data_IF_361675699209
#
_entry.id   IF_361675699209
#
_cell.length_a   1.000
_cell.length_b   1.000
_cell.length_c   1.000
_cell.angle_alpha   90.00
_cell.angle_beta   90.00
_cell.angle_gamma   90.00
#
_symmetry.space_group_name_H-M   'P 1'
#
loop_
_entity.id
_entity.type
_entity.pdbx_description
1 polymer ?
#
# COMPACT_ATOMS: atom_id res chain seq x y z
N UNK A 1 -28.16 20.66 7.90
CA UNK A 1 -27.17 20.56 8.85
C UNK A 1 -25.86 20.94 8.17
N UNK A 2 -25.04 21.73 8.74
CA UNK A 2 -23.89 22.14 8.45
C UNK A 2 -23.05 20.49 8.68
N UNK A 3 -22.43 19.54 7.70
CA UNK A 3 -21.54 18.62 7.96
C UNK A 3 -20.40 19.37 8.45
N UNK A 4 -19.74 18.75 9.68
CA UNK A 4 -18.95 19.07 10.29
C UNK A 4 -17.66 19.45 9.36
N UNK A 5 -16.86 20.27 9.14
CA UNK A 5 -15.82 20.10 8.16
C UNK A 5 -14.80 18.97 8.54
N UNK A 6 -14.90 18.42 7.22
CA UNK A 6 -13.59 17.18 7.51
C UNK A 6 -12.35 17.56 7.06
N UNK A 7 -11.32 17.79 7.78
CA UNK A 7 -9.73 17.85 8.04
C UNK A 7 -9.27 17.19 6.57
N UNK A 8 -8.56 18.18 5.79
CA UNK A 8 -8.02 17.65 5.03
C UNK A 8 -6.33 17.92 4.06
N UNK A 9 -5.37 17.68 3.30
CA UNK A 9 -5.06 18.63 2.41
C UNK A 9 -4.26 17.92 1.33
N UNK A 10 -5.15 18.12 0.33
CA UNK A 10 -5.10 17.92 -1.45
C UNK A 10 -4.78 18.62 -2.23
N UNK A 11 -4.23 18.81 -3.60
CA UNK A 11 -3.91 19.97 -4.25
C UNK A 11 -4.76 20.83 -4.67
N UNK A 12 -6.08 20.14 -5.04
CA UNK A 12 -7.02 20.50 -5.58
C UNK A 12 -8.36 19.70 -5.87
N UNK A 13 -9.63 20.58 -4.74
CA UNK A 13 -11.00 19.65 -5.44
C UNK A 13 -11.66 19.42 -6.62
N UNK A 14 -11.45 21.04 -7.40
CA UNK A 14 -12.15 20.79 -8.77
C UNK A 14 -11.51 19.56 -9.23
N UNK A 15 -10.41 18.78 -9.44
CA UNK A 15 -10.52 17.36 -9.86
C UNK A 15 -11.54 16.19 -9.59
N UNK A 16 -12.20 16.43 -8.63
CA UNK A 16 -12.98 15.81 -7.38
C UNK A 16 -14.08 14.50 -9.21
N UNK A 17 -14.74 15.29 -9.85
CA UNK A 17 -15.09 15.03 -10.92
C UNK A 17 -14.37 13.31 -11.46
N UNK A 18 -13.63 13.94 -12.19
CA UNK A 18 -13.04 13.16 -12.81
C UNK A 18 -12.15 12.60 -12.49
N UNK A 19 -11.67 12.59 -10.99
CA UNK A 19 -10.94 11.52 -10.03
C UNK A 19 -12.11 10.54 -9.50
N UNK A 20 -13.25 10.98 -9.82
CA UNK A 20 -14.62 10.12 -9.22
C UNK A 20 -15.22 9.13 -10.37
N UNK A 21 -15.09 9.80 -11.40
CA UNK A 21 -15.22 9.31 -12.76
C UNK A 21 -14.40 7.72 -13.44
N UNK A 22 -12.69 8.18 -13.07
CA UNK A 22 -11.81 7.08 -12.56
C UNK A 22 -11.70 6.03 -11.88
N UNK A 23 -11.99 6.52 -10.60
CA UNK A 23 -12.14 5.54 -9.61
C UNK A 23 -13.62 4.54 -9.70
N UNK A 24 -14.74 5.31 -10.47
CA UNK A 24 -15.83 4.55 -11.00
C UNK A 24 -15.46 3.24 -12.01
N UNK A 25 -14.11 3.81 -12.74
CA UNK A 25 -14.16 2.71 -13.84
C UNK A 25 -13.43 1.88 -13.06
N UNK A 26 -11.96 2.16 -12.39
CA UNK A 26 -11.14 1.15 -11.68
C UNK A 26 -12.04 -0.26 -10.80
N UNK A 27 -12.99 0.70 -10.66
CA UNK A 27 -14.10 -0.45 -9.44
C UNK A 27 -14.93 -1.50 -10.74
N UNK A 28 -15.12 -1.35 -12.22
CA UNK A 28 -14.92 -2.40 -12.98
C UNK A 28 -14.46 -3.30 -13.11
N UNK A 29 -13.08 -3.22 -12.85
CA UNK A 29 -11.72 -4.32 -13.13
C UNK A 29 -11.28 -4.31 -11.49
N UNK A 30 -12.12 -4.26 -10.81
CA UNK A 30 -12.33 -4.83 -8.87
C UNK A 30 -13.11 -5.38 -8.74
N UNK A 31 -14.06 -6.59 -9.40
CA UNK A 31 -15.03 -7.01 -8.21
C UNK A 31 -14.55 -7.26 -7.48
N UNK A 32 -13.71 -7.93 -6.74
CA UNK A 32 -13.41 -8.74 -5.38
C UNK A 32 -13.88 -7.89 -4.42
N UNK A 33 -13.06 -6.77 -4.73
CA UNK A 33 -13.37 -5.17 -3.11
C UNK A 33 -14.74 -5.27 -3.57
N UNK A 34 -15.27 -5.15 -4.12
CA UNK A 34 -16.33 -4.71 -4.72
C UNK A 34 -17.75 -5.48 -4.40
N UNK A 35 -17.51 -6.77 -4.39
CA UNK A 35 -18.35 -7.86 -3.46
C UNK A 35 -17.99 -7.24 -1.91
N UNK A 36 -16.88 -7.55 -1.55
CA UNK A 36 -16.45 -7.18 -0.05
C UNK A 36 -17.40 -5.65 0.28
N UNK A 37 -17.18 -4.54 -0.32
CA UNK A 37 -17.85 -3.68 -0.25
C UNK A 37 -19.21 -3.74 0.01
N UNK A 38 -19.91 -4.43 -1.04
CA UNK A 38 -21.27 -4.52 -0.85
C UNK A 38 -21.72 -5.40 0.43
N UNK A 39 -20.63 -6.24 0.88
CA UNK A 39 -21.33 -7.39 2.16
C UNK A 39 -21.08 -6.01 3.42
N UNK A 40 -19.57 -5.33 3.37
CA UNK A 40 -19.65 -4.60 4.33
C UNK A 40 -20.70 -3.68 4.42
N UNK A 41 -20.99 -3.06 3.64
CA UNK A 41 -21.92 -1.97 3.53
C UNK A 41 -23.28 -2.09 4.21
N UNK A 42 -23.73 -4.16 4.51
CA UNK A 42 -24.83 -4.21 4.71
C UNK A 42 -24.82 -4.46 6.27
N UNK A 43 -23.53 -5.19 6.48
CA UNK A 43 -23.17 -5.67 7.78
C UNK A 43 -22.28 -4.69 8.52
N UNK A 44 -21.67 -3.57 8.16
CA UNK A 44 -21.04 -1.95 9.04
C UNK A 44 -20.39 -3.40 10.03
N UNK A 45 -18.93 -4.05 9.98
CA UNK A 45 -18.46 -4.89 10.78
C UNK A 45 -17.59 -4.00 11.05
N UNK A 46 -17.20 -2.90 10.97
CA UNK A 46 -16.04 -1.84 10.94
C UNK A 46 -16.58 -0.42 11.68
N UNK A 47 -17.71 -0.36 12.34
CA UNK A 47 -18.77 0.49 12.23
C UNK A 47 -17.52 1.08 13.99
N UNK A 48 -17.50 2.26 14.02
CA UNK A 48 -16.77 3.19 14.96
C UNK A 48 -14.84 2.96 15.61
N UNK A 49 -14.50 2.18 13.90
CA UNK A 49 -13.21 1.64 14.32
C UNK A 49 -12.28 3.23 13.33
N UNK A 50 -11.55 3.54 13.98
CA UNK A 50 -10.53 4.56 13.20
C UNK A 50 -9.57 3.70 12.43
N UNK A 51 -9.36 4.50 11.33
CA UNK A 51 -8.15 3.78 10.52
C UNK A 51 -7.39 4.76 9.87
N UNK A 52 -5.92 4.50 10.03
CA UNK A 52 -5.06 5.63 10.03
C UNK A 52 -4.23 4.85 8.52
N UNK A 53 -4.23 5.16 7.55
CA UNK A 53 -3.83 4.48 6.45
C UNK A 53 -2.66 5.23 5.81
N UNK A 54 -1.30 4.78 5.20
CA UNK A 54 -0.55 5.10 4.78
C UNK A 54 0.04 3.98 3.56
N UNK A 55 -0.49 4.62 2.23
CA UNK A 55 -0.41 4.07 0.84
C UNK A 55 -0.20 4.77 -0.33
N UNK A 56 0.14 3.97 -1.23
CA UNK A 56 -0.39 4.95 -2.48
C UNK A 56 -1.94 5.04 -2.81
N UNK A 57 -1.61 6.92 -2.73
CA UNK A 57 -2.80 7.38 -3.12
C UNK A 57 -3.13 7.35 -4.23
N UNK A 58 -4.33 6.32 -4.67
CA UNK A 58 -4.51 6.01 -6.33
C UNK A 58 -6.11 5.82 -5.96
N UNK A 59 -6.52 5.27 -7.40
CA UNK A 59 -8.08 5.01 -7.98
C UNK A 59 -8.13 3.93 -7.47
N UNK A 60 -7.05 2.97 -6.97
CA UNK A 60 -7.51 1.51 -6.75
C UNK A 60 -7.41 1.77 -5.07
N UNK A 61 -6.68 2.61 -4.57
CA UNK A 61 -6.81 2.86 -2.81
C UNK A 61 -8.22 3.50 -2.92
N UNK A 62 -8.52 3.71 -3.67
CA UNK A 62 -9.57 4.61 -2.98
C UNK A 62 -10.94 3.52 -3.15
N UNK A 63 -10.73 2.39 -4.12
CA UNK A 63 -11.91 1.26 -3.70
C UNK A 63 -11.99 1.09 -2.51
N UNK A 64 -10.15 0.33 -2.01
CA UNK A 64 -10.44 -0.10 -0.96
C UNK A 64 -10.72 0.60 0.68
N UNK A 65 -10.41 2.39 0.75
CA UNK A 65 -11.13 3.51 1.42
C UNK A 65 -12.71 3.30 1.23
N UNK A 66 -12.97 3.08 0.15
CA UNK A 66 -15.02 3.25 -0.16
C UNK A 66 -15.03 2.06 1.23
N UNK A 67 -14.70 1.09 0.54
CA UNK A 67 -15.01 -0.52 1.15
C UNK A 67 -14.78 -0.52 2.89
N UNK A 68 -13.81 0.22 3.12
CA UNK A 68 -13.46 0.25 4.76
C UNK A 68 -14.60 1.44 5.34
N UNK A 69 -14.57 2.15 4.68
CA UNK A 69 -15.98 3.45 5.00
C UNK A 69 -17.48 3.12 4.97
N UNK A 70 -17.85 2.48 3.56
CA UNK A 70 -18.62 1.33 4.02
C UNK A 70 -19.15 1.14 5.20
N UNK A 71 -18.18 0.14 5.43
CA UNK A 71 -17.84 -1.00 6.23
C UNK A 71 -18.03 -0.27 7.79
N UNK A 72 -18.05 0.95 7.74
CA UNK A 72 -18.46 2.03 9.38
C UNK A 72 -17.09 2.24 9.65
N UNK A 73 -16.44 2.37 9.27
CA UNK A 73 -14.80 2.57 9.55
C UNK A 73 -14.87 4.46 9.50
N UNK A 74 -14.43 4.96 10.09
CA UNK A 74 -13.48 6.61 10.01
C UNK A 74 -12.13 6.17 9.10
N UNK A 75 -12.19 6.76 8.12
CA UNK A 75 -10.30 6.68 7.73
C UNK A 75 -10.13 7.98 7.18
N UNK A 76 -8.72 7.74 7.81
CA UNK A 76 -7.68 8.60 7.26
C UNK A 76 -6.51 7.96 6.33
N UNK A 77 -6.62 8.44 5.39
CA UNK A 77 -5.20 8.76 4.57
C UNK A 77 -4.36 9.26 3.92
N UNK A 78 -2.82 9.08 4.46
CA UNK A 78 -1.69 9.86 3.37
C UNK A 78 -0.77 8.57 2.30
N UNK A 79 -0.19 9.67 1.93
CA UNK A 79 0.82 8.96 0.46
C UNK A 79 1.87 8.04 1.92
N UNK A 80 2.30 7.13 0.73
CA UNK A 80 3.70 6.16 1.38
C UNK A 80 4.18 6.60 0.62
N UNK A 81 4.39 6.93 -1.00
CA UNK A 81 5.63 8.02 -1.36
C UNK A 81 5.00 9.28 -2.08
N UNK A 82 6.21 10.24 -2.02
CA UNK A 82 5.68 11.37 -2.85
C UNK A 82 5.02 11.57 -3.77
N UNK A 83 5.53 10.57 -4.93
CA UNK A 83 5.71 10.73 -6.80
C UNK A 83 4.29 10.01 -7.00
N UNK A 84 3.74 9.41 -6.12
CA UNK A 84 2.83 7.90 -6.59
C UNK A 84 1.12 8.53 -6.25
N UNK A 85 1.07 9.80 -5.78
CA UNK A 85 -0.37 10.50 -5.63
C UNK A 85 -0.66 10.78 -7.06
N UNK A 86 -2.37 10.22 -6.82
CA UNK A 86 -3.30 11.10 -8.24
C UNK A 86 -3.72 11.91 -7.61
N UNK A 87 -3.58 12.90 -7.75
CA UNK A 87 -4.32 14.45 -6.85
C UNK A 87 -5.72 14.60 -7.00
N UNK A 88 -6.51 14.13 -8.79
CA UNK A 88 -7.67 13.83 -8.50
C UNK A 88 -8.76 12.69 -8.08
N UNK A 89 -8.23 11.22 -7.41
CA UNK A 89 -8.63 10.24 -6.85
C UNK A 89 -8.20 11.06 -5.63
N UNK A 90 -7.56 11.42 -5.06
CA UNK A 90 -7.31 12.41 -3.49
C UNK A 90 -8.56 13.39 -3.48
N UNK A 91 -9.06 14.05 -4.55
CA UNK A 91 -9.66 15.02 -4.54
C UNK A 91 -11.18 15.01 -4.41
N UNK A 92 -11.59 13.35 -5.00
CA UNK A 92 -12.54 12.72 -5.32
C UNK A 92 -13.07 11.99 -3.76
N UNK A 93 -12.29 11.54 -3.01
CA UNK A 93 -11.89 10.73 -1.70
C UNK A 93 -12.67 12.22 -0.75
N UNK A 94 -12.18 13.26 -0.55
CA UNK A 94 -12.66 14.23 0.27
C UNK A 94 -13.91 14.92 -0.31
N UNK A 95 -14.06 15.59 -1.26
CA UNK A 95 -15.34 15.94 -1.59
C UNK A 95 -16.25 15.37 -1.73
N UNK A 96 -16.23 14.06 -2.05
CA UNK A 96 -17.38 13.29 -2.89
C UNK A 96 -18.01 11.91 -1.89
N UNK A 97 -16.78 11.55 -0.77
CA UNK A 97 -16.80 10.61 -0.25
C UNK A 97 -16.55 10.17 1.18
N UNK A 98 -16.32 11.88 1.59
CA UNK A 98 -16.52 12.29 3.09
C UNK A 98 -14.80 11.66 3.72
N UNK A 99 -13.90 11.23 2.91
CA UNK A 99 -12.51 10.70 3.57
C UNK A 99 -11.35 11.63 3.76
N UNK A 100 -11.09 11.65 5.19
CA UNK A 100 -10.12 12.12 5.11
C UNK A 100 -8.46 12.03 4.41
N UNK A 101 -8.20 12.38 3.43
CA UNK A 101 -6.88 12.37 2.88
C UNK A 101 -5.92 13.79 3.07
N UNK A 102 -4.46 13.19 3.19
CA UNK A 102 -3.43 14.37 3.54
C UNK A 102 -2.41 13.60 2.01
N UNK A 103 -2.46 14.08 0.75
CA UNK A 103 -1.72 13.31 -0.02
C UNK A 103 -1.34 14.46 -1.01
N UNK A 104 -0.44 14.87 -1.77
CA UNK A 104 -0.40 15.77 -2.81
C UNK A 104 1.01 15.29 -3.61
N UNK A 105 0.91 15.15 -5.06
CA UNK A 105 1.85 14.49 -5.79
C UNK A 105 2.65 15.18 -5.94
N UNK A 106 3.89 14.92 -5.46
CA UNK A 106 5.39 15.92 -5.81
C UNK A 106 5.84 16.98 -4.20
N UNK A 107 5.01 15.89 -3.05
CA UNK A 107 5.44 16.54 -2.28
C UNK A 107 7.09 16.44 -1.45
N UNK A 108 7.37 17.49 -0.59
CA UNK A 108 8.84 17.56 -0.23
C UNK A 108 8.65 16.66 1.07
N UNK A 109 9.58 16.41 1.56
CA UNK A 109 9.70 15.35 2.69
C UNK A 109 9.14 16.08 4.34
N UNK A 110 9.18 17.38 3.85
CA UNK A 110 8.87 18.27 5.59
C UNK A 110 6.83 17.92 5.64
N UNK A 111 6.02 17.89 3.98
CA UNK A 111 4.85 17.90 4.00
C UNK A 111 4.71 16.39 3.81
N UNK A 112 5.39 15.52 3.34
CA UNK A 112 5.32 14.06 3.76
C UNK A 112 4.89 13.56 5.22
N UNK A 113 5.94 14.06 5.76
CA UNK A 113 6.08 13.94 7.20
C UNK A 113 4.79 14.42 7.60
N UNK A 114 4.81 15.75 7.61
CA UNK A 114 3.45 16.67 8.10
C UNK A 114 1.90 15.99 7.76
N UNK A 115 1.85 15.02 6.55
CA UNK A 115 1.00 14.67 6.44
C UNK A 115 0.81 12.94 7.26
N UNK A 116 1.55 12.48 7.40
CA UNK A 116 1.87 10.78 8.59
C UNK A 116 1.48 11.54 9.34
N UNK A 117 1.73 12.84 10.23
CA UNK A 117 1.04 12.76 11.36
C UNK A 117 -0.19 13.67 11.09
N UNK A 118 -0.81 14.08 10.12
CA UNK A 118 -1.91 14.50 10.09
C UNK A 118 -3.25 13.28 9.93
N UNK A 119 -2.45 11.98 9.49
CA UNK A 119 -3.26 10.88 9.71
C UNK A 119 -2.91 10.23 10.97
N UNK A 120 -2.11 10.73 11.74
CA UNK A 120 -2.47 10.19 13.28
C UNK A 120 -2.74 10.57 13.91
N UNK A 121 -2.97 12.17 13.83
CA UNK A 121 -4.24 12.50 15.06
C UNK A 121 -5.36 12.10 14.53
N UNK A 122 -5.55 11.58 13.62
CA UNK A 122 -6.87 10.63 13.48
C UNK A 122 -7.36 9.55 14.69
N UNK A 123 -6.40 9.52 15.30
CA UNK A 123 -5.80 8.67 16.60
C UNK A 123 -6.35 7.12 16.13
N UNK A 124 -5.71 6.72 15.56
CA UNK A 124 -6.04 5.44 14.35
C UNK A 124 -6.14 4.25 15.99
N UNK A 125 -7.49 3.06 15.77
CA UNK A 125 -7.24 2.10 16.26
C UNK A 125 -6.31 0.91 15.35
N UNK A 126 -6.74 0.97 14.27
CA UNK A 126 -5.68 0.44 12.93
C UNK A 126 -4.95 1.19 12.05
N UNK A 127 -3.80 0.09 12.28
CA UNK A 127 -2.82 1.47 11.05
C UNK A 127 -2.87 0.06 10.02
N UNK A 128 -2.85 0.75 9.05
CA UNK A 128 -2.60 0.26 7.38
C UNK A 128 -1.66 0.90 6.59
N UNK A 129 -0.76 -0.25 6.31
CA UNK A 129 0.86 0.83 6.12
C UNK A 129 1.32 -0.19 5.18
N UNK A 130 2.18 0.41 3.86
CA UNK A 130 2.93 -0.16 2.54
C UNK A 130 4.18 0.88 3.36
N UNK A 131 5.14 0.16 3.20
CA UNK A 131 6.05 0.58 3.67
C UNK A 131 7.06 0.89 5.13
N UNK A 132 6.20 0.83 6.09
CA UNK A 132 5.62 0.62 7.52
C UNK A 132 6.27 2.34 8.25
N UNK A 133 5.92 3.15 7.24
CA UNK A 133 6.15 4.52 7.24
C UNK A 133 5.46 5.02 8.59
N UNK A 134 3.89 5.03 8.53
CA UNK A 134 3.37 5.24 9.66
C UNK A 134 2.97 4.49 10.77
N UNK A 135 3.74 3.60 10.80
CA UNK A 135 3.76 2.92 11.68
C UNK A 135 5.06 2.97 12.76
N UNK A 136 6.57 3.44 11.81
CA UNK A 136 7.58 3.64 12.68
C UNK A 136 7.37 4.78 13.02
N UNK A 137 6.92 5.75 12.48
CA UNK A 137 6.68 7.64 13.01
C UNK A 137 5.55 7.06 14.05
N UNK A 138 5.00 6.40 14.62
CA UNK A 138 3.78 6.64 15.28
C UNK A 138 5.03 5.57 16.77
N UNK A 139 5.53 4.75 16.70
CA UNK A 139 6.72 4.52 17.36
C UNK A 139 7.88 5.38 17.82
N UNK A 140 7.84 5.86 16.89
CA UNK A 140 9.13 6.58 17.44
C UNK A 140 9.25 8.01 17.74
N UNK A 141 7.63 8.75 17.26
CA UNK A 141 7.30 10.28 17.53
C UNK A 141 6.17 10.08 18.30
N UNK A 142 5.43 9.28 17.71
CA UNK A 142 3.95 9.35 18.52
C UNK A 142 3.42 8.73 19.27
N UNK A 143 4.35 8.63 20.13
CA UNK A 143 4.44 7.18 21.32
C UNK A 143 2.69 7.04 22.37
N UNK A 144 2.47 8.22 22.37
CA UNK A 144 0.79 8.59 23.54
C UNK A 144 0.01 8.22 22.54
N UNK A 145 -0.11 7.60 20.89
CA UNK A 145 -1.14 7.37 20.81
C UNK A 145 -1.37 5.86 20.64
N UNK A 146 -0.28 5.19 20.73
CA UNK A 146 -0.15 3.19 21.04
C UNK A 146 -1.23 2.92 21.67
N UNK A 147 -1.63 3.41 22.81
CA UNK A 147 -2.53 3.10 24.04
C UNK A 147 -3.87 2.71 23.04
N UNK A 148 -4.39 3.25 21.71
CA UNK A 148 -5.37 3.40 21.28
C UNK A 148 -5.47 2.29 19.78
N UNK A 149 -4.19 1.38 19.51
CA UNK A 149 -4.37 0.57 18.44
C UNK A 149 -3.99 -0.82 19.11
N UNK A 150 -4.75 -1.01 17.97
CA UNK A 150 -5.13 -2.68 18.56
C UNK A 150 -4.01 -3.54 17.75
N UNK A 151 -4.63 -3.35 16.44
CA UNK A 151 -2.87 -4.39 15.58
C UNK A 151 -2.64 -3.31 14.13
N UNK A 152 -2.30 -3.77 13.14
CA UNK A 152 -1.98 -3.42 11.67
C UNK A 152 -2.09 -3.86 10.94
N UNK A 153 -1.97 -3.31 9.82
CA UNK A 153 -1.33 -4.33 8.53
C UNK A 153 -0.23 -3.96 7.31
N UNK A 154 0.17 -4.75 7.16
CA UNK A 154 1.26 -4.19 6.14
C UNK A 154 1.53 -4.99 4.81
N UNK A 155 1.59 -3.95 3.54
CA UNK A 155 0.99 -4.60 2.32
C UNK A 155 2.98 -5.09 1.22
N UNK A 156 3.55 -4.67 1.94
CA UNK A 156 5.44 -5.31 1.21
C UNK A 156 5.99 -5.34 1.72
N UNK A 157 7.04 -6.40 0.55
CA UNK A 157 7.91 -6.83 1.58
C UNK A 157 8.69 -6.38 2.60
N UNK A 158 9.38 -4.95 2.23
CA UNK A 158 10.20 -3.88 2.47
C UNK A 158 9.86 -3.35 4.03
N UNK A 159 8.09 -3.14 4.38
CA UNK A 159 7.69 -2.88 5.51
C UNK A 159 7.74 -4.28 6.09
N UNK A 160 7.24 -5.18 5.72
CA UNK A 160 7.03 -6.44 6.60
C UNK A 160 8.54 -6.55 7.56
N UNK A 161 9.77 -6.72 6.19
CA UNK A 161 11.27 -7.12 7.09
C UNK A 161 11.32 -5.94 8.21
N UNK A 162 11.09 -4.52 8.36
CA UNK A 162 11.14 -4.07 9.25
C UNK A 162 10.41 -3.96 10.54
N UNK A 163 9.07 -4.12 10.13
CA UNK A 163 8.25 -4.77 11.46
C UNK A 163 8.50 -5.88 12.09
N UNK A 164 8.86 -7.06 11.30
CA UNK A 164 9.80 -8.19 12.00
C UNK A 164 11.32 -8.06 12.75
N UNK A 165 12.24 -6.73 12.16
CA UNK A 165 12.99 -6.39 12.84
C UNK A 165 12.40 -5.59 14.43
N UNK A 166 11.41 -5.38 14.06
CA UNK A 166 11.03 -4.09 15.58
C UNK A 166 10.30 -5.48 16.24
N UNK A 167 9.42 -6.67 15.85
CA UNK A 167 9.00 -7.60 16.99
C UNK A 167 10.23 -7.53 17.55
N UNK A 168 11.37 -8.56 16.49
CA UNK A 168 12.69 -8.87 17.21
C UNK A 168 13.22 -8.10 18.25
N UNK A 169 13.46 -6.97 18.26
CA UNK A 169 14.21 -6.20 18.91
C UNK A 169 13.23 -5.23 20.32
N UNK A 170 12.08 -6.22 20.34
CA UNK A 170 10.90 -5.61 21.40
C UNK A 170 10.91 -4.47 21.29
N UNK A 171 10.82 -3.88 20.37
CA UNK A 171 10.28 -2.17 19.45
C UNK A 171 8.56 -2.14 19.14
N UNK A 172 8.39 -3.52 18.91
CA UNK A 172 6.79 -3.26 18.08
C UNK A 172 5.58 -3.35 19.44
N UNK A 173 5.15 -2.88 19.32
CA UNK A 173 3.51 -2.72 20.92
C UNK A 173 2.50 -3.22 20.61
N UNK A 174 2.38 -3.53 19.13
CA UNK A 174 0.76 -4.29 18.34
C UNK A 174 1.38 -5.48 17.93
N UNK A 175 -0.23 -6.13 17.16
CA UNK A 175 0.22 -7.10 16.71
C UNK A 175 0.33 -6.58 14.50
N UNK A 176 0.79 -7.60 13.91
CA UNK A 176 0.78 -6.47 12.03
C UNK A 176 0.57 -8.02 11.89
N UNK A 177 -0.57 -7.33 10.64
CA UNK A 177 -0.99 -8.81 9.47
C UNK A 177 0.36 -8.50 8.42
N UNK A 178 0.72 -9.04 7.94
CA UNK A 178 1.55 -9.10 7.04
C UNK A 178 0.56 -9.18 5.42
N UNK A 179 0.63 -8.32 4.68
CA UNK A 179 -0.48 -8.58 3.33
C UNK A 179 0.45 -9.27 2.15
N UNK A 180 1.34 -8.68 2.20
CA UNK A 180 2.73 -9.17 1.38
C UNK A 180 2.75 -10.63 1.02
N UNK A 181 2.67 -11.85 2.86
CA UNK A 181 2.47 -13.05 2.45
C UNK A 181 1.96 -13.69 2.01
N UNK A 182 0.48 -13.23 1.63
CA UNK A 182 -0.58 -13.87 1.03
C UNK A 182 -0.37 -14.23 -0.47
N UNK A 183 -1.10 -15.71 -0.55
CA UNK A 183 -0.46 -16.20 -1.70
C UNK A 183 -1.44 -15.77 -3.27
N UNK A 184 -2.14 -15.08 -2.79
CA UNK A 184 -2.75 -14.31 -3.40
C UNK A 184 -2.41 -12.24 -4.22
N UNK A 185 -1.37 -12.26 -2.93
CA UNK A 185 -0.48 -11.20 -3.01
C UNK A 185 0.75 -11.24 -3.61
N UNK A 186 1.23 -12.49 -3.24
CA UNK A 186 2.56 -12.73 -3.74
C UNK A 186 2.64 -13.24 -5.05
N UNK A 187 1.89 -14.15 -5.45
CA UNK A 187 1.77 -14.71 -6.70
C UNK A 187 0.81 -14.12 -7.62
N UNK A 188 0.31 -12.76 -7.40
CA UNK A 188 -0.27 -12.15 -8.32
C UNK A 188 -0.15 -10.64 -8.38
N UNK A 189 0.18 -10.16 -7.53
CA UNK A 189 0.59 -8.49 -7.07
C UNK A 189 1.96 -8.55 -7.68
N UNK A 190 3.10 -9.19 -7.10
CA UNK A 190 4.22 -8.92 -6.95
C UNK A 190 4.98 -9.88 -8.11
N UNK A 191 4.56 -10.78 -8.60
CA UNK A 191 4.61 -11.56 -9.71
C UNK A 191 4.30 -10.84 -11.27
N UNK A 192 3.21 -10.40 -11.30
CA UNK A 192 2.32 -9.92 -12.42
C UNK A 192 2.68 -8.03 -12.39
N UNK A 193 2.32 -7.59 -11.38
CA UNK A 193 2.47 -5.62 -11.14
C UNK A 193 4.26 -5.42 -11.50
N UNK A 194 5.16 -5.48 -10.44
CA UNK A 194 6.17 -4.86 -10.10
C UNK A 194 6.99 -6.01 -9.59
N UNK A 195 8.27 -6.25 -9.97
CA UNK A 195 9.76 -6.74 -9.25
C UNK A 195 9.58 -6.29 -7.88
N UNK A 196 9.86 -7.27 -6.52
CA UNK A 196 10.32 -6.81 -5.36
C UNK A 196 11.23 -6.16 -4.82
N UNK A 197 11.67 -5.55 -3.65
CA UNK A 197 12.49 -4.35 -3.33
C UNK A 197 13.42 -5.74 -3.00
N UNK A 198 14.98 -5.37 -3.02
CA UNK A 198 15.78 -6.00 -3.34
C UNK A 198 16.99 -5.89 -2.02
N UNK A 199 17.96 -4.75 -2.21
CA UNK A 199 18.85 -4.58 -1.04
C UNK A 199 19.06 -2.89 -1.50
N UNK A 200 19.78 -2.14 -0.42
CA UNK A 200 20.61 -0.96 -0.40
C UNK A 200 22.02 -0.71 -1.91
N UNK A 201 21.94 0.35 -2.51
CA UNK A 201 23.12 0.79 -3.66
C UNK A 201 23.47 -0.43 -4.30
N UNK A 202 22.56 -1.22 -4.87
CA UNK A 202 22.90 -2.59 -5.61
C UNK A 202 23.17 -1.63 -7.09
N UNK A 203 23.00 -0.31 -7.49
CA UNK A 203 23.31 0.54 -8.68
C UNK A 203 24.03 1.46 -7.54
N UNK A 204 25.55 0.80 -7.42
CA UNK A 204 26.67 1.76 -6.55
C UNK A 204 27.39 1.87 -7.96
N UNK A 205 28.51 3.33 -7.24
CA UNK A 205 29.62 3.91 -8.24
C UNK A 205 30.15 3.18 -9.13
N UNK A 206 30.56 1.92 -9.00
CA UNK A 206 31.49 0.87 -9.53
C UNK A 206 30.36 0.74 -11.07
N UNK A 207 29.35 0.60 -10.77
CA UNK A 207 28.57 0.60 -11.71
C UNK A 207 28.33 1.65 -12.66
N UNK A 208 27.81 2.60 -12.13
CA UNK A 208 27.89 4.16 -12.72
C UNK A 208 29.25 4.35 -13.89
N UNK A 209 30.59 4.13 -12.93
CA UNK A 209 31.75 4.50 -13.87
C UNK A 209 31.55 3.67 -15.31
N UNK A 210 30.77 2.32 -15.08
CA UNK A 210 30.98 1.31 -16.69
C UNK A 210 29.92 1.40 -17.67
N UNK A 211 28.66 2.51 -16.94
CA UNK A 211 27.43 2.27 -17.70
C UNK A 211 27.94 3.44 -19.40
N UNK A 212 27.40 2.88 -20.01
CA UNK A 212 27.08 3.33 -21.90
C UNK A 212 26.81 4.63 -21.27
N UNK A 213 26.92 5.65 -22.51
CA UNK A 213 26.48 7.05 -22.38
C UNK A 213 25.18 6.95 -22.92
N UNK A 214 23.91 7.85 -21.57
CA UNK A 214 22.74 7.88 -22.54
C UNK A 214 22.19 6.48 -21.82
N UNK A 215 22.77 5.39 -20.95
CA UNK A 215 22.07 4.83 -20.06
C UNK A 215 20.57 5.27 -19.32
N UNK A 216 19.63 4.57 -19.24
CA UNK A 216 18.23 5.16 -18.38
C UNK A 216 18.52 4.53 -16.88
N UNK A 217 18.15 4.89 -16.00
CA UNK A 217 18.40 3.93 -14.88
C UNK A 217 17.03 4.35 -14.07
N UNK A 218 16.76 3.21 -13.36
CA UNK A 218 15.09 3.23 -12.64
C UNK A 218 15.12 2.22 -11.89
N UNK A 219 14.31 2.85 -10.57
CA UNK A 219 13.84 1.11 -9.90
C UNK A 219 12.62 1.12 -9.60
N UNK A 220 12.37 -0.27 -9.51
CA UNK A 220 11.35 -1.04 -9.31
C UNK A 220 10.67 -1.79 -7.90
N UNK A 221 11.58 -1.25 -6.75
CA UNK A 221 11.67 -1.59 -5.53
C UNK A 221 11.15 -0.01 -4.54
N UNK A 222 10.62 -0.50 -3.22
CA UNK A 222 10.02 0.24 -2.20
C UNK A 222 10.79 1.91 -2.06
N UNK A 223 11.69 1.90 -1.53
CA UNK A 223 12.54 2.57 -1.66
C UNK A 223 13.36 3.10 -2.81
N UNK A 224 13.96 4.73 -2.48
CA UNK A 224 15.19 5.45 -3.53
C UNK A 224 16.52 4.55 -3.02
N UNK A 225 16.65 3.67 -2.35
CA UNK A 225 18.14 3.28 -1.85
C UNK A 225 18.68 2.02 -2.71
N UNK A 226 18.23 1.64 -3.23
CA UNK A 226 18.70 0.27 -4.58
C UNK A 226 19.65 0.93 -5.78
N UNK A 227 19.69 2.07 -5.54
CA UNK A 227 20.69 3.20 -6.41
C UNK A 227 20.83 4.31 -5.43
N UNK A 228 22.46 4.16 -5.48
CA UNK A 228 23.39 5.14 -4.92
C UNK A 228 22.87 6.67 -5.81
N UNK A 229 22.56 6.90 -5.13
CA UNK A 229 22.31 7.89 -5.70
C UNK A 229 23.00 9.65 -5.53
N UNK A 230 23.64 9.43 -4.01
CA UNK A 230 24.59 10.44 -3.85
C UNK A 230 25.70 10.14 -4.20
N UNK A 231 26.33 8.68 -4.53
CA UNK A 231 27.00 8.51 -5.43
C UNK A 231 27.41 8.64 -7.19
N UNK A 232 25.87 8.52 -7.72
CA UNK A 232 25.74 8.94 -8.88
C UNK A 232 25.55 10.97 -8.88
N UNK A 233 25.54 11.57 -8.07
CA UNK A 233 25.30 13.01 -7.65
C UNK A 233 26.77 13.46 -7.69
N UNK A 234 27.78 13.04 -6.90
CA UNK A 234 29.05 13.28 -6.71
C UNK A 234 30.04 12.67 -7.80
N UNK A 235 29.97 12.29 -8.79
CA UNK A 235 30.32 11.31 -9.97
C UNK A 235 29.55 12.76 -11.15
N UNK A 236 28.59 13.71 -10.88
CA UNK A 236 27.88 14.77 -11.58
C UNK A 236 28.48 15.76 -11.95
N UNK A 237 29.04 16.55 -12.80
CA UNK A 237 29.44 17.90 -13.47
C UNK A 237 27.74 19.04 -13.21
N UNK A 238 27.01 17.48 -13.41
CA UNK A 238 25.72 19.17 -13.60
C UNK A 238 24.30 17.92 -13.54
N UNK A 239 23.41 18.17 -12.64
CA UNK A 239 22.05 17.75 -12.79
C UNK A 239 20.51 18.44 -13.40
N UNK A 240 20.01 18.26 -14.49
CA UNK A 240 19.15 18.86 -15.01
C UNK A 240 17.43 17.86 -14.77
N UNK A 241 16.83 18.39 -14.90
CA UNK A 241 15.31 18.30 -15.51
C UNK A 241 14.83 18.17 -16.90
N UNK A 242 15.17 16.92 -17.43
CA UNK A 242 15.22 17.50 -19.13
C UNK A 242 13.14 16.84 -19.08
N UNK A 243 12.95 16.54 -18.83
CA UNK A 243 11.29 16.46 -18.65
C UNK A 243 10.78 15.32 -17.55
N UNK A 244 9.53 15.18 -17.24
CA UNK A 244 8.40 15.12 -16.14
C UNK A 244 9.09 13.71 -15.70
N UNK A 245 9.82 13.38 -14.93
CA UNK A 245 10.14 12.39 -13.98
C UNK A 245 11.46 12.08 -14.72
N UNK A 246 12.03 12.88 -15.25
CA UNK A 246 13.47 12.26 -15.75
C UNK A 246 14.92 13.34 -15.75
N UNK A 247 15.60 13.22 -14.59
CA UNK A 247 16.80 13.87 -14.51
C UNK A 247 18.34 13.02 -15.20
N UNK A 248 18.71 14.25 -15.87
CA UNK A 248 19.80 13.81 -16.68
C UNK A 248 21.18 14.31 -15.74
N UNK A 249 21.90 13.15 -15.16
CA UNK A 249 22.96 13.76 -14.83
C UNK A 249 24.00 13.20 -15.84
N UNK A 250 24.79 15.20 -15.77
CA UNK A 250 26.05 15.19 -17.13
C UNK A 250 27.34 14.81 -16.13
N UNK A 251 28.02 13.20 -16.07
CA UNK A 251 29.12 12.66 -15.12
C UNK A 251 30.41 13.65 -16.23
N UNK A 252 31.57 13.70 -15.34
CA UNK A 252 32.90 14.64 -15.07
C UNK A 252 33.77 13.66 -16.61
N UNK A 253 33.58 12.69 -16.97
CA UNK A 253 33.97 12.05 -17.94
C UNK A 253 32.85 12.76 -19.37
N UNK A 254 31.81 13.55 -19.24
CA UNK A 254 31.23 13.81 -20.51
C UNK A 254 30.24 13.01 -20.83
N UNK A 255 29.84 11.88 -20.02
CA UNK A 255 28.72 10.79 -19.91
C UNK A 255 27.54 11.47 -19.66
N UNK A 256 26.59 11.36 -20.15
CA UNK A 256 25.24 11.34 -19.53
C UNK A 256 24.30 9.79 -19.38
N UNK A 257 23.65 10.12 -17.58
CA UNK A 257 22.95 9.07 -17.39
C UNK A 257 21.33 9.79 -16.89
N UNK A 258 20.55 9.13 -17.23
CA UNK A 258 19.16 9.71 -17.23
C UNK A 258 19.17 8.28 -16.06
N UNK A 259 18.24 9.39 -14.36
CA UNK A 259 17.84 8.69 -13.78
C UNK A 259 16.50 9.12 -13.90
N UNK A 260 15.21 8.29 -13.86
CA UNK A 260 13.85 7.82 -14.04
C UNK A 260 13.32 8.02 -12.56
N UNK A 261 12.05 8.79 -11.73
CA UNK A 261 11.30 9.17 -11.15
C UNK A 261 12.16 9.16 -9.70
N UNK A 262 13.29 9.83 -9.65
CA UNK A 262 14.17 10.53 -8.49
C UNK A 262 15.08 9.21 -7.97
N UNK A 263 14.84 7.74 -8.94
CA UNK A 263 15.11 6.33 -8.15
C UNK A 263 13.83 5.86 -7.22
N UNK A 264 12.62 6.53 -7.38
CA UNK A 264 11.72 5.79 -6.71
C UNK A 264 10.96 4.56 -7.61
N UNK A 265 10.23 4.09 -7.19
CA UNK A 265 8.91 3.13 -7.79
C UNK A 265 8.34 3.71 -8.68
N UNK A 266 9.11 3.46 -9.89
CA UNK A 266 9.24 3.66 -11.42
C UNK A 266 7.95 3.83 -11.78
N UNK A 267 6.96 2.72 -11.99
CA UNK A 267 5.49 2.52 -12.30
C UNK A 267 4.47 3.60 -11.79
N UNK A 268 5.02 4.31 -10.09
CA UNK A 268 3.91 5.12 -9.85
C UNK A 268 4.24 6.14 -9.91
N UNK A 269 6.20 6.24 -9.66
CA UNK A 269 6.11 7.84 -10.18
C UNK A 269 6.31 8.83 -11.89
N UNK A 270 6.35 7.70 -12.66
CA UNK A 270 6.09 7.90 -14.02
C UNK A 270 5.04 6.98 -14.86
N UNK A 271 4.40 6.62 -14.17
CA UNK A 271 2.77 6.43 -14.70
C UNK A 271 1.84 5.54 -13.57
N UNK A 272 0.88 4.59 -13.59
CA UNK A 272 -0.18 4.46 -12.60
C UNK A 272 0.10 3.38 -11.84
N UNK A 273 0.86 2.96 -11.50
CA UNK A 273 1.14 1.79 -11.02
C UNK A 273 0.54 0.60 -11.39
N UNK A 274 0.30 -0.58 -10.53
CA UNK A 274 -0.39 -1.61 -11.13
C UNK A 274 -1.65 -1.65 -11.64
N UNK A 275 -2.50 -2.21 -12.81
CA UNK A 275 -4.01 -2.32 -13.11
C UNK A 275 -4.66 -2.88 -11.82
N UNK A 276 -5.81 -2.15 -12.04
CA UNK A 276 -6.85 -2.17 -10.95
C UNK A 276 -7.12 -3.90 -10.83
N UNK A 277 -7.19 -4.72 -11.69
CA UNK A 277 -7.66 -6.22 -11.68
C UNK A 277 -6.39 -6.62 -11.41
N UNK A 278 -4.91 -6.18 -10.94
CA UNK A 278 -3.96 -7.09 -9.86
C UNK A 278 -3.92 -6.47 -8.80
N UNK A 279 -4.05 -4.97 -8.08
CA UNK A 279 -4.61 -4.81 -6.82
C UNK A 279 -5.68 -5.07 -6.00
N UNK A 280 -7.30 -5.37 -7.12
CA UNK A 280 -8.29 -6.23 -6.58
C UNK A 280 -7.80 -7.20 -5.16
N UNK A 281 -6.66 -8.09 -5.34
CA UNK A 281 -6.82 -9.05 -4.81
C UNK A 281 -6.34 -8.40 -3.19
N UNK A 282 -5.02 -7.86 -3.93
CA UNK A 282 -4.22 -7.16 -2.57
C UNK A 282 -5.25 -6.61 -1.76
N UNK A 283 -5.89 -5.41 -2.40
CA UNK A 283 -6.92 -4.63 -1.48
C UNK A 283 -7.65 -5.50 -0.97
N UNK A 284 -8.35 -6.80 -1.80
CA UNK A 284 -9.59 -7.42 -0.78
C UNK A 284 -8.92 -8.27 0.80
N UNK A 285 -7.52 -8.85 0.56
CA UNK A 285 -6.75 -8.96 1.70
C UNK A 285 -6.51 -8.02 2.77
N UNK A 286 -6.34 -7.10 2.68
CA UNK A 286 -6.35 -5.73 3.13
C UNK A 286 -7.71 -5.36 4.17
N UNK A 287 -8.65 -5.45 3.27
CA UNK A 287 -10.05 -5.10 3.73
C UNK A 287 -10.53 -6.11 4.30
N UNK A 288 -10.11 -7.66 4.38
CA UNK A 288 -10.38 -8.96 5.06
C UNK A 288 -9.73 -8.68 6.39
N UNK A 289 -8.46 -8.46 6.40
CA UNK A 289 -7.66 -8.25 7.45
C UNK A 289 -8.33 -7.43 8.40
N UNK A 290 -8.25 -6.20 7.72
CA UNK A 290 -8.93 -5.43 8.76
C UNK A 290 -10.33 -6.23 9.49
N UNK A 291 -10.90 -6.24 8.83
CA UNK A 291 -12.19 -6.90 9.45
C UNK A 291 -12.36 -8.52 10.29
N UNK A 292 -11.24 -8.99 9.82
CA UNK A 292 -10.65 -10.13 10.88
C UNK A 292 -10.01 -9.57 12.55
N UNK A 293 -8.98 -8.25 12.36
CA UNK A 293 -9.33 -7.82 13.58
C UNK A 293 -10.47 -7.25 14.32
N UNK A 294 -10.63 -6.54 13.41
CA UNK A 294 -12.27 -5.81 14.19
C UNK A 294 -12.92 -6.96 14.97
N UNK A 295 -13.25 -8.12 13.84
CA UNK A 295 -14.22 -9.10 14.76
C UNK A 295 -13.92 -10.30 15.93
N UNK A 296 -12.50 -10.00 16.07
CA UNK A 296 -11.74 -11.43 17.08
C UNK A 296 -12.32 -11.17 17.80
N UNK A 297 -12.58 -11.88 18.79
CA UNK A 297 -12.95 -11.93 20.62
C UNK A 297 -11.61 -11.80 21.27
N UNK A 298 -10.62 -12.38 20.63
CA UNK A 298 -8.95 -12.33 21.54
C UNK A 298 -8.43 -11.25 21.14
N UNK A 299 -7.47 -10.65 21.71
CA UNK A 299 -6.35 -9.48 20.67
C UNK A 299 -5.22 -10.65 20.27
N UNK A 300 -4.35 -10.55 19.47
CA UNK A 300 -3.67 -11.41 19.01
C UNK A 300 -1.85 -10.78 19.95
N UNK A 301 -0.95 -11.59 20.29
CA UNK A 301 0.03 -11.50 20.90
C UNK A 301 0.48 -10.36 19.96
N UNK A 302 1.55 -9.74 20.82
CA UNK A 302 2.57 -8.92 19.44
C UNK A 302 3.64 -9.53 18.69
N UNK A 303 3.22 -9.67 17.51
CA UNK A 303 4.18 -10.43 16.55
C UNK A 303 3.52 -9.89 15.19
N UNK A 304 4.51 -10.71 14.06
CA UNK A 304 3.93 -10.03 12.39
C UNK A 304 3.70 -11.61 11.86
N UNK A 305 2.05 -11.65 11.57
CA UNK A 305 1.11 -12.60 11.41
C UNK A 305 1.21 -12.61 10.27
N UNK A 306 1.34 -13.90 9.57
CA UNK A 306 0.90 -13.51 8.26
C UNK A 306 -0.73 -14.14 7.74
N UNK A 307 -1.09 -13.70 6.71
CA UNK A 307 -2.90 -13.55 6.47
C UNK A 307 -3.40 -14.87 6.88
N UNK A 308 -4.34 -14.90 7.53
CA UNK A 308 -4.93 -16.65 7.83
C UNK A 308 -5.48 -16.97 6.79
N UNK A 309 -4.93 -18.27 6.59
CA UNK A 309 -5.14 -18.89 5.15
C UNK A 309 -6.57 -18.86 5.02
N UNK A 310 -8.10 -18.98 5.30
CA UNK A 310 -9.04 -18.36 5.03
C UNK A 310 -9.61 -17.10 4.53
N UNK A 311 -9.12 -16.24 4.86
CA UNK A 311 -8.97 -15.16 4.18
C UNK A 311 -8.49 -14.80 2.96
N UNK A 312 -7.52 -15.81 2.57
CA UNK A 312 -6.57 -15.44 1.34
C UNK A 312 -7.39 -16.64 0.08
N UNK A 313 -7.85 -17.63 0.76
CA UNK A 313 -8.50 -18.85 0.11
C UNK A 313 -9.70 -18.08 0.25
N UNK A 314 -10.31 -17.39 0.77
CA UNK A 314 -11.70 -15.77 0.16
C UNK A 314 -11.09 -15.19 -1.04
N UNK A 315 -10.77 -14.73 -0.91
CA UNK A 315 -9.63 -13.83 -1.77
C UNK A 315 -9.99 -14.39 -3.29
N UNK A 316 -9.06 -15.46 -3.25
CA UNK A 316 -8.95 -16.83 -4.28
C UNK A 316 -10.24 -17.05 -4.71
N UNK A 317 -11.37 -17.58 -3.77
CA UNK A 317 -12.72 -17.82 -4.42
C UNK A 317 -13.43 -17.22 -4.69
N UNK A 318 -13.59 -15.63 -4.21
CA UNK A 318 -14.47 -14.14 -4.74
C UNK A 318 -14.08 -13.98 -6.09
N UNK A 319 -12.56 -14.35 -6.52
CA UNK A 319 -11.88 -14.04 -8.01
C UNK A 319 -12.26 -15.05 -8.46
N UNK A 320 -12.11 -15.97 -8.46
CA UNK A 320 -12.71 -16.91 -9.54
C UNK A 320 -14.35 -16.95 -9.76
N UNK A 321 -15.02 -16.76 -8.38
CA UNK A 321 -16.37 -16.70 -8.39
C UNK A 321 -16.92 -15.27 -9.67
N UNK A 322 -15.86 -14.09 -9.56
CA UNK A 322 -16.25 -13.01 -10.31
C UNK A 322 -16.08 -13.38 -11.61
N UNK A 323 -15.26 -14.30 -12.22
CA UNK A 323 -15.18 -14.80 -13.32
C UNK A 323 -15.76 -15.58 -13.43
N UNK A 324 -16.50 -16.23 -13.20
CA UNK A 324 -17.48 -17.22 -13.90
C UNK A 324 -17.14 -18.27 -13.95
N UNK A 325 -16.49 -18.71 -12.75
CA UNK A 325 -15.43 -20.01 -12.58
C UNK A 325 -15.91 -20.85 -11.37
N UNK A 326 -16.36 -22.29 -11.53
CA UNK A 326 -16.58 -23.06 -10.49
C UNK A 326 -15.38 -23.75 -9.85
N UNK A 327 -15.13 -24.11 -9.06
CA UNK A 327 -14.07 -24.99 -8.22
C UNK A 327 -14.89 -26.29 -7.60
N UNK A 328 -14.55 -27.64 -7.89
CA UNK A 328 -15.15 -28.63 -7.44
C UNK A 328 -15.24 -28.28 -5.05
N UNK A 329 -15.96 -28.74 -4.81
CA UNK A 329 -15.69 -29.29 -3.16
C UNK A 329 -15.65 -30.46 -3.05
N UNK A 330 -14.55 -31.39 -1.80
CA UNK A 330 -14.34 -32.06 -1.48
C UNK A 330 -15.69 -32.29 -0.76
N UNK A 331 -16.01 -34.03 -1.04
CA UNK A 331 -16.55 -34.64 -0.31
C UNK A 331 -16.04 -35.04 1.49
N UNK A 332 -17.30 -35.02 2.27
CA UNK A 332 -16.82 -35.42 3.45
C UNK A 332 -15.82 -36.78 4.00
N UNK A 333 -15.93 -37.31 3.12
CA UNK A 333 -15.47 -39.09 2.92
C UNK A 333 -13.69 -38.45 1.96
N UNK A 334 -13.29 -37.29 1.27
CA UNK A 334 -11.97 -37.50 1.19
C UNK A 334 -11.62 -36.00 1.76
N UNK A 335 -12.35 -35.12 2.58
CA UNK A 335 -11.70 -34.07 3.45
C UNK A 335 -11.54 -35.05 4.66
N UNK A 336 -11.86 -36.23 5.19
CA UNK A 336 -12.08 -37.00 6.44
C UNK A 336 -10.48 -37.84 5.67
N UNK A 337 -10.31 -38.72 4.11
CA UNK A 337 -9.18 -39.37 3.71
C UNK A 337 -7.92 -38.30 3.98
N UNK A 338 -7.86 -37.24 3.75
CA UNK A 338 -6.58 -36.32 3.95
C UNK A 338 -6.68 -35.83 5.02
N UNK A 339 -7.41 -35.63 6.39
CA UNK A 339 -7.36 -35.33 7.66
C UNK A 339 -6.80 -36.30 8.35
N UNK A 340 -7.18 -37.59 7.73
CA UNK A 340 -6.44 -38.83 8.82
C UNK A 340 -5.33 -39.66 8.51
N UNK A 341 -4.79 -39.82 9.80
CA UNK A 341 -3.58 -40.77 9.29
C UNK A 341 -3.81 -41.86 9.15
N UNK A 342 -4.98 -42.39 9.86
CA UNK A 342 -5.17 -43.91 10.11
C UNK A 342 -5.46 -45.00 8.61
N UNK A 343 -5.59 -44.24 7.72
CA UNK A 343 -5.63 -44.86 6.07
C UNK A 343 -3.84 -44.75 5.29
N UNK A 344 -3.59 -45.62 5.23
CA UNK A 344 -2.12 -45.83 4.99
C UNK A 344 -1.68 -47.25 4.21
N UNK A 345 -1.01 -47.04 3.30
CA UNK A 345 -0.42 -48.47 2.94
C UNK A 345 0.70 -49.16 3.82
#
# INVERSE_FOLDING_TARGET
MVTPAIDYDVKDLALANDGNNRIEWAAREMPVIRLIRERFAKERPLEGLRISACLHVTTETANLMLALRDGGAEVALCASNPLSTQDDAAAALVAMHGIRVYAIRGEDDATYYKHIHAALEHKPQITMDDGADLVATLHKERRELLEHVVAGTEETTTGVIRLRAMAKDGALTYPIIAINEADTKHFFDNRYGTGQSTDVNVLDRRHFDVMKDGAIIANSGHFNVEINIKALEAMSESKRNVRRNVDEHGLMDGRKLFLLGEGRLINLAAAEGHPASVMDMSFANQALAVHYIATRDERLPVDVYDVPREIDSEVARLKLASMGITIDELTEEQEKYLSSWEEGT
#
